data_IF_380051845277
#
_entry.id   IF_380051845277
#
_cell.length_a   1.000
_cell.length_b   1.000
_cell.length_c   1.000
_cell.angle_alpha   90.00
_cell.angle_beta   90.00
_cell.angle_gamma   90.00
#
_symmetry.space_group_name_H-M   'P 1'
#
loop_
_entity.id
_entity.type
_entity.pdbx_description
1 polymer ?
#
# COMPACT_ATOMS: atom_id res chain seq x y z
N UNK A 1 22.82 7.31 -6.21
CA UNK A 1 21.80 6.42 -6.08
C UNK A 1 20.65 6.31 -6.18
N UNK A 2 19.53 6.82 -6.97
CA UNK A 2 18.29 6.19 -6.57
C UNK A 2 17.89 4.58 -6.20
N UNK A 3 17.73 4.38 -4.61
CA UNK A 3 17.18 2.70 -4.51
C UNK A 3 15.93 2.60 -5.13
N UNK A 4 16.20 1.18 -5.96
CA UNK A 4 15.24 0.88 -6.92
C UNK A 4 14.30 -0.07 -5.92
N UNK A 5 13.54 -0.46 -6.73
CA UNK A 5 11.62 -0.94 -5.79
C UNK A 5 11.99 -2.88 -6.14
N UNK A 6 12.62 -2.97 -4.87
CA UNK A 6 13.78 -4.53 -5.37
C UNK A 6 12.62 -5.55 -5.11
N UNK A 7 11.01 -5.57 -4.70
CA UNK A 7 10.06 -6.17 -4.50
C UNK A 7 8.94 -6.30 -5.07
N UNK A 8 9.06 -5.24 -6.24
CA UNK A 8 8.11 -5.07 -7.20
C UNK A 8 8.08 -6.13 -8.01
N UNK A 9 6.22 -6.42 -8.37
CA UNK A 9 5.85 -7.83 -9.01
C UNK A 9 6.25 -9.15 -8.32
N UNK A 10 6.82 -9.31 -6.79
CA UNK A 10 6.55 -9.88 -6.10
C UNK A 10 5.53 -10.12 -4.92
N UNK A 11 5.81 -8.51 -4.33
CA UNK A 11 5.10 -8.34 -3.11
C UNK A 11 3.78 -7.95 -3.01
N UNK A 12 4.09 -6.77 -4.35
CA UNK A 12 3.09 -5.69 -4.96
C UNK A 12 2.62 -5.38 -6.32
N UNK A 13 1.98 -5.52 -7.30
CA UNK A 13 2.17 -5.19 -8.46
C UNK A 13 3.32 -4.42 -8.68
N UNK A 14 4.35 -4.64 -10.31
CA UNK A 14 5.43 -3.76 -10.20
C UNK A 14 4.62 -2.35 -11.20
N UNK A 15 3.74 -2.62 -11.95
CA UNK A 15 3.11 -1.76 -12.94
C UNK A 15 1.81 -0.91 -12.13
N UNK A 16 2.49 0.69 -12.48
CA UNK A 16 1.59 1.68 -11.39
C UNK A 16 0.10 1.82 -11.17
N UNK A 17 -0.15 1.55 -12.76
CA UNK A 17 -1.61 1.67 -12.81
C UNK A 17 -2.73 0.53 -12.01
N UNK A 18 -2.35 -0.48 -12.17
CA UNK A 18 -2.66 -1.63 -11.08
C UNK A 18 -2.26 -1.43 -9.96
N UNK A 19 -1.44 -1.04 -9.67
CA UNK A 19 -0.96 -0.62 -7.80
C UNK A 19 -1.74 0.48 -7.26
N UNK A 20 -1.91 1.47 -8.09
CA UNK A 20 -2.85 2.44 -8.13
C UNK A 20 -4.22 1.79 -7.54
N UNK A 21 -5.16 1.27 -8.81
CA UNK A 21 -6.28 0.68 -8.64
C UNK A 21 -6.30 -0.74 -7.71
N UNK A 22 -5.76 -0.72 -6.94
CA UNK A 22 -5.00 -2.08 -5.81
C UNK A 22 -5.40 -0.94 -4.18
N UNK A 23 -4.63 -0.32 -4.31
CA UNK A 23 -4.50 0.85 -3.37
C UNK A 23 -5.50 1.50 -3.21
N UNK A 24 -6.63 1.96 -4.64
CA UNK A 24 -7.68 2.68 -4.34
C UNK A 24 -9.00 1.48 -3.92
N UNK A 25 -8.94 0.35 -4.18
CA UNK A 25 -9.70 -0.70 -3.66
C UNK A 25 -9.60 -0.96 -1.78
N UNK A 26 -8.72 -0.32 -1.35
CA UNK A 26 -8.57 -0.57 -0.09
C UNK A 26 -8.94 0.78 0.48
N UNK A 27 -9.48 1.92 0.09
CA UNK A 27 -9.73 2.99 0.55
C UNK A 27 -11.33 2.64 1.46
N UNK A 28 -11.03 3.29 2.69
CA UNK A 28 -12.18 3.00 3.44
C UNK A 28 -12.65 4.95 3.67
N UNK A 29 -14.20 4.73 3.03
CA UNK A 29 -14.75 6.05 2.95
C UNK A 29 -15.05 6.36 4.44
N UNK A 30 -13.66 7.02 5.56
CA UNK A 30 -14.23 7.30 6.79
C UNK A 30 -13.25 8.57 6.76
N UNK A 31 -14.08 9.59 8.00
CA UNK A 31 -13.50 10.90 7.59
C UNK A 31 -13.11 10.49 9.34
N UNK A 32 -11.70 11.15 9.13
CA UNK A 32 -10.99 10.64 10.79
C UNK A 32 -10.74 12.41 10.73
N UNK A 33 -11.07 12.67 11.88
CA UNK A 33 -10.91 14.47 12.48
C UNK A 33 -9.94 14.30 13.65
N UNK A 34 -8.93 13.32 12.93
CA UNK A 34 -7.70 13.68 13.82
C UNK A 34 -6.28 13.53 13.03
N UNK A 35 -5.18 13.96 13.57
CA UNK A 35 -3.83 13.54 12.69
C UNK A 35 -2.98 12.83 13.99
N UNK A 36 -3.00 11.56 13.06
CA UNK A 36 -2.11 10.30 13.67
C UNK A 36 -0.73 10.91 13.63
N UNK A 37 -0.08 10.77 15.05
CA UNK A 37 1.74 10.59 14.98
C UNK A 37 2.30 9.69 14.37
N UNK A 38 1.76 8.28 14.08
CA UNK A 38 1.97 7.30 14.00
C UNK A 38 1.03 5.93 13.63
N UNK A 39 1.66 5.45 12.95
CA UNK A 39 0.94 3.81 12.70
C UNK A 39 1.63 3.09 12.30
N UNK A 40 0.99 1.45 13.45
CA UNK A 40 1.57 0.25 12.55
C UNK A 40 0.71 -0.74 11.72
N UNK A 41 1.65 -0.85 11.10
CA UNK A 41 0.82 -1.26 10.00
C UNK A 41 2.05 -2.77 9.70
N UNK A 42 1.01 -3.63 8.70
CA UNK A 42 1.97 -4.96 8.45
C UNK A 42 2.84 -4.74 7.08
N UNK A 43 3.60 -5.97 6.89
CA UNK A 43 4.37 -5.57 5.44
C UNK A 43 4.74 -6.81 4.93
N UNK A 44 4.03 -7.88 4.93
CA UNK A 44 3.52 -9.00 4.46
C UNK A 44 2.88 -8.29 2.49
N UNK A 45 2.69 -9.61 1.96
CA UNK A 45 2.34 -9.25 0.38
C UNK A 45 0.86 -8.35 -0.23
N UNK A 46 0.59 -7.57 -0.31
CA UNK A 46 -0.52 -6.61 -0.77
C UNK A 46 -1.67 -7.89 -0.42
N UNK A 47 -1.78 -8.84 -1.08
CA UNK A 47 -2.73 -9.86 -1.15
C UNK A 47 -2.94 -10.80 0.16
N UNK A 48 -2.19 -10.51 0.82
CA UNK A 48 -2.63 -10.91 2.36
C UNK A 48 -2.48 -9.80 3.71
N UNK A 49 -1.80 -8.76 3.34
CA UNK A 49 -2.03 -7.67 4.21
C UNK A 49 -2.60 -6.72 3.89
N UNK A 50 -3.57 -6.21 2.78
CA UNK A 50 -3.57 -4.96 2.08
C UNK A 50 -5.23 -4.76 2.43
N UNK A 51 -5.92 -5.41 3.11
CA UNK A 51 -7.39 -5.26 3.26
C UNK A 51 -7.54 -5.54 4.38
#
# INVERSE_FOLDING_TARGET
>A
MNKEADFAGTFYPEDADKLNELLDSYKQNINIDYRSKAVIVPHAGYVYSGH
#
